data_IF_702538052377
#
_entry.id   IF_702538052377
#
_cell.length_a   1.000
_cell.length_b   1.000
_cell.length_c   1.000
_cell.angle_alpha   90.00
_cell.angle_beta   90.00
_cell.angle_gamma   90.00
#
_symmetry.space_group_name_H-M   'P 1'
#
loop_
_entity.id
_entity.type
_entity.pdbx_description
1 polymer ?
#
# COMPACT_ATOMS: atom_id res chain seq x y z
N UNK A 1 18.95 15.10 -9.44
CA UNK A 1 19.00 15.19 -8.44
C UNK A 1 17.75 13.91 -8.39
N UNK A 2 17.68 13.14 -7.21
CA UNK A 2 16.97 11.92 -6.83
C UNK A 2 15.57 12.12 -7.52
N UNK A 3 14.49 11.64 -7.61
CA UNK A 3 12.78 11.80 -7.22
C UNK A 3 12.59 11.37 -5.88
N UNK A 4 11.05 11.82 -5.41
CA UNK A 4 10.96 11.50 -4.11
C UNK A 4 9.38 10.64 -4.48
N UNK A 5 9.60 9.52 -3.50
CA UNK A 5 8.56 8.31 -3.36
C UNK A 5 8.36 8.46 -2.08
N UNK A 6 6.90 8.16 -1.78
CA UNK A 6 6.66 7.20 -0.70
C UNK A 6 6.39 5.45 -0.66
N UNK A 7 6.85 4.72 -0.20
CA UNK A 7 7.04 3.60 -0.12
C UNK A 7 5.88 3.16 0.93
N UNK A 8 5.65 1.93 0.67
CA UNK A 8 5.23 0.69 1.29
C UNK A 8 6.28 -0.18 2.46
N UNK A 9 6.42 0.01 3.56
CA UNK A 9 7.02 0.21 4.33
C UNK A 9 7.69 -1.18 4.81
N UNK A 10 6.38 -2.25 4.26
CA UNK A 10 7.20 -3.82 4.53
C UNK A 10 7.78 -4.00 3.03
N UNK A 11 8.01 -3.28 2.06
CA UNK A 11 8.52 -3.79 1.14
C UNK A 11 10.27 -3.47 1.46
N UNK A 12 10.75 -2.48 2.35
CA UNK A 12 11.66 -2.20 2.92
C UNK A 12 12.16 -3.06 4.23
N UNK A 13 11.40 -4.27 4.35
CA UNK A 13 11.51 -4.89 5.55
C UNK A 13 10.90 -4.67 6.71
N UNK A 14 10.16 -3.17 7.30
CA UNK A 14 9.61 -3.27 8.21
C UNK A 14 8.39 -4.20 8.28
N UNK A 15 8.11 -5.03 9.66
CA UNK A 15 7.26 -5.77 9.99
C UNK A 15 5.96 -5.27 10.05
N UNK A 16 5.36 -4.12 9.20
CA UNK A 16 4.21 -4.21 9.43
C UNK A 16 2.88 -4.43 8.17
N UNK A 17 3.06 -5.96 7.88
CA UNK A 17 2.37 -6.56 7.28
C UNK A 17 1.09 -7.08 8.13
N UNK A 18 0.55 -7.73 8.11
CA UNK A 18 -0.66 -8.42 8.59
C UNK A 18 -0.48 -9.44 9.48
N UNK A 19 0.46 -9.92 8.96
CA UNK A 19 1.05 -11.27 9.90
C UNK A 19 2.11 -10.96 10.93
N UNK A 20 2.32 -9.60 10.79
CA UNK A 20 3.56 -8.82 11.61
C UNK A 20 4.64 -9.01 10.87
N UNK A 21 4.77 -9.61 9.58
CA UNK A 21 6.34 -10.19 9.14
C UNK A 21 6.33 -9.05 8.26
N UNK A 22 6.77 -8.70 7.11
CA UNK A 22 7.30 -7.94 5.68
C UNK A 22 7.01 -8.57 4.48
N UNK A 23 7.55 -7.88 3.58
CA UNK A 23 7.53 -8.25 1.98
C UNK A 23 9.08 -7.73 1.52
N UNK A 24 10.24 -7.38 1.83
CA UNK A 24 11.27 -6.91 1.88
C UNK A 24 11.95 -7.38 0.69
N UNK A 25 12.02 -6.34 -0.34
CA UNK A 25 12.53 -6.84 -1.91
C UNK A 25 13.97 -7.21 -1.89
N UNK A 26 14.34 -7.14 -1.12
CA UNK A 26 15.85 -7.80 -0.92
C UNK A 26 16.84 -6.68 -1.31
N UNK A 27 18.51 -7.22 -1.35
CA UNK A 27 18.86 -5.91 -0.81
C UNK A 27 19.74 -5.38 -2.34
N UNK A 28 19.16 -5.89 -3.43
CA UNK A 28 19.77 -5.38 -4.95
C UNK A 28 18.99 -4.33 -5.23
N UNK A 29 17.20 -4.44 -4.94
CA UNK A 29 16.62 -3.45 -5.41
C UNK A 29 16.32 -2.19 -4.41
N UNK A 30 16.86 -2.64 -3.24
CA UNK A 30 16.84 -1.83 -2.38
C UNK A 30 18.09 -0.70 -2.47
N UNK A 31 19.11 -0.84 -3.02
CA UNK A 31 20.07 -0.66 -3.82
C UNK A 31 19.73 0.71 -4.80
N UNK A 32 19.06 0.08 -5.41
CA UNK A 32 18.56 0.75 -6.87
C UNK A 32 17.29 1.49 -6.43
N UNK A 33 16.46 1.28 -5.39
CA UNK A 33 15.46 2.34 -5.62
C UNK A 33 16.53 3.79 -4.17
N UNK A 34 17.47 3.45 -3.37
CA UNK A 34 18.12 4.34 -2.69
C UNK A 34 18.85 5.62 -3.94
N UNK A 35 19.67 4.84 -4.80
CA UNK A 35 19.72 5.44 -5.68
C UNK A 35 19.42 6.40 -7.02
N UNK A 36 18.00 5.98 -6.63
CA UNK A 36 16.86 6.96 -7.69
C UNK A 36 15.91 7.50 -6.98
N UNK A 37 15.55 7.23 -6.01
CA UNK A 37 15.15 7.99 -4.90
C UNK A 37 15.14 8.52 -3.29
N UNK A 38 14.56 9.43 -2.86
CA UNK A 38 14.51 9.16 -1.76
C UNK A 38 12.92 9.14 -1.25
N UNK A 39 12.96 8.45 -0.45
CA UNK A 39 12.35 7.16 -0.07
C UNK A 39 11.42 7.50 1.30
N UNK A 40 9.91 7.96 1.49
CA UNK A 40 9.42 7.77 2.38
C UNK A 40 8.56 6.55 2.73
N UNK A 41 8.79 5.82 4.11
CA UNK A 41 8.09 5.19 4.15
C UNK A 41 6.69 4.89 4.77
N UNK A 42 5.07 4.55 4.17
CA UNK A 42 4.22 3.83 4.99
C UNK A 42 3.72 3.07 4.72
N UNK A 43 3.03 3.13 5.78
CA UNK A 43 1.70 2.16 6.13
C UNK A 43 0.59 2.20 6.04
N UNK A 44 -0.42 2.26 4.90
CA UNK A 44 -1.64 2.94 5.08
C UNK A 44 -2.83 2.01 6.40
N UNK A 45 -2.17 1.46 6.57
CA UNK A 45 -3.21 0.37 7.02
C UNK A 45 -2.98 0.72 8.60
N UNK A 46 -1.42 0.55 8.66
CA UNK A 46 -1.38 1.08 10.64
C UNK A 46 -1.69 2.86 10.93
N UNK A 47 -1.52 3.04 9.47
CA UNK A 47 -2.01 5.06 9.96
C UNK A 47 -3.19 4.91 10.15
N UNK A 48 -4.09 3.73 9.20
CA UNK A 48 -5.63 4.29 9.49
C UNK A 48 -6.18 3.66 10.58
N UNK A 49 -5.39 3.21 11.63
CA UNK A 49 -5.46 2.35 13.16
C UNK A 49 -5.68 1.27 13.40
N UNK A 50 -5.28 0.30 11.82
CA UNK A 50 -5.38 -1.00 12.15
C UNK A 50 -4.25 -1.32 13.15
N UNK A 51 -4.03 -2.78 13.99
CA UNK A 51 -3.02 -3.16 14.35
C UNK A 51 -2.10 -4.18 13.56
N UNK A 52 -1.25 -4.40 14.49
CA UNK A 52 0.36 -5.34 13.77
C UNK A 52 -0.03 -6.30 14.65
N UNK A 53 0.20 -7.58 14.84
CA UNK A 53 -0.45 -8.40 13.83
C UNK A 53 -2.26 -7.68 13.51
N UNK A 54 -2.65 -8.31 12.68
CA UNK A 54 -4.09 -8.10 12.51
C UNK A 54 -4.79 -8.88 11.26
N UNK A 55 -5.95 -9.48 11.27
CA UNK A 55 -6.83 -9.69 10.35
C UNK A 55 -6.98 -9.32 9.02
N UNK A 56 -6.71 -10.04 8.04
CA UNK A 56 -6.40 -9.47 6.76
C UNK A 56 -7.49 -9.39 6.18
N UNK A 57 -7.66 -8.38 5.37
CA UNK A 57 -8.54 -7.50 4.72
C UNK A 57 -8.91 -7.90 3.02
N UNK A 58 -10.18 -7.98 2.70
CA UNK A 58 -10.02 -7.76 1.09
C UNK A 58 -11.61 -6.74 0.56
N UNK A 59 -11.71 -6.44 -0.45
CA UNK A 59 -12.32 -5.03 -1.26
C UNK A 59 -13.12 -5.69 -1.45
N UNK A 60 -14.80 -5.77 -0.56
CA UNK A 60 -15.35 -6.34 -1.45
C UNK A 60 -16.62 -5.47 -1.60
N UNK A 61 -17.17 -4.91 -3.15
CA UNK A 61 -17.63 -3.80 -3.88
C UNK A 61 -17.26 -2.56 -3.16
N UNK A 62 -17.99 -1.89 -2.67
CA UNK A 62 -17.19 -0.03 -2.03
C UNK A 62 -16.61 -0.43 -1.08
N UNK A 63 -16.93 -1.84 -0.01
CA UNK A 63 -16.24 -1.59 1.33
C UNK A 63 -14.81 -2.49 1.27
N UNK A 64 -14.31 -2.23 2.26
CA UNK A 64 -12.96 -3.17 3.19
C UNK A 64 -13.97 -3.84 3.84
N UNK A 65 -13.38 -5.34 3.93
CA UNK A 65 -14.20 -6.22 4.78
C UNK A 65 -13.08 -7.18 5.36
N UNK A 66 -12.88 -6.94 6.76
CA UNK A 66 -11.90 -8.46 7.21
C UNK A 66 -12.57 -9.65 7.02
N UNK A 67 -11.87 -10.74 7.36
CA UNK A 67 -11.88 -12.46 7.20
C UNK A 67 -12.57 -12.23 8.17
N UNK A 68 -12.76 -11.48 9.21
CA UNK A 68 -13.77 -12.00 10.13
C UNK A 68 -15.37 -11.14 10.18
N UNK A 69 -15.79 -11.01 8.84
CA UNK A 69 -17.01 -10.21 8.68
C UNK A 69 -16.72 -9.09 9.21
N UNK A 70 -15.70 -7.93 9.84
CA UNK A 70 -15.78 -6.56 10.00
C UNK A 70 -15.17 -5.61 8.85
N UNK A 71 -16.48 -4.34 8.93
CA UNK A 71 -16.41 -3.35 7.94
C UNK A 71 -14.90 -2.56 8.90
N UNK A 72 -13.58 -2.35 7.93
CA UNK A 72 -12.85 -1.41 8.02
C UNK A 72 -12.58 -0.47 6.81
N UNK A 73 -13.58 -0.30 5.97
CA UNK A 73 -13.67 0.94 5.09
C UNK A 73 -13.11 1.99 5.28
N UNK A 74 -13.71 2.86 6.71
CA UNK A 74 -13.06 3.45 7.65
C UNK A 74 -11.50 3.62 7.52
N UNK A 75 -11.36 2.83 8.20
CA UNK A 75 -9.65 2.69 8.67
C UNK A 75 -8.81 2.54 7.35
N UNK A 76 -9.04 2.23 6.33
CA UNK A 76 -8.76 2.01 5.44
C UNK A 76 -8.33 3.68 4.28
N UNK A 77 -9.46 4.25 4.66
CA UNK A 77 -10.19 5.17 4.18
C UNK A 77 -8.62 6.32 4.74
N UNK A 78 -8.86 6.28 6.16
CA UNK A 78 -7.89 7.07 6.94
C UNK A 78 -6.75 7.11 6.50
N UNK A 79 -5.68 5.69 6.25
CA UNK A 79 -4.62 5.69 5.90
C UNK A 79 -4.75 5.48 4.21
N UNK A 80 -5.20 5.88 3.80
CA UNK A 80 -5.04 6.60 2.44
C UNK A 80 -4.67 8.04 2.54
N UNK A 81 -6.01 8.55 3.22
CA UNK A 81 -5.75 10.24 3.34
C UNK A 81 -4.40 10.11 3.73
N UNK A 82 -3.97 9.51 5.04
CA UNK A 82 -2.52 9.88 5.52
C UNK A 82 -1.42 9.77 4.33
N UNK A 83 -1.35 8.68 3.50
CA UNK A 83 -0.66 8.52 2.89
C UNK A 83 -0.59 9.52 1.61
N UNK A 84 -1.50 10.29 0.96
CA UNK A 84 -1.48 11.10 0.34
C UNK A 84 -1.45 12.66 0.93
N UNK A 85 -1.54 12.73 2.67
CA UNK A 85 -1.01 14.19 2.60
C UNK A 85 0.17 13.79 2.59
N UNK A 86 1.06 12.73 2.94
CA UNK A 86 2.32 12.76 3.26
C UNK A 86 2.97 12.93 1.90
N UNK A 87 2.61 11.96 0.61
CA UNK A 87 3.13 12.43 -0.52
C UNK A 87 3.18 13.53 -0.66
N UNK A 88 2.11 14.74 -0.56
CA UNK A 88 1.61 16.13 -1.09
C UNK A 88 2.74 16.87 -0.36
N UNK A 89 2.96 16.55 1.20
CA UNK A 89 4.06 17.54 1.66
C UNK A 89 5.47 17.14 1.43
N UNK A 90 5.79 16.33 1.28
CA UNK A 90 6.85 15.99 0.66
C UNK A 90 7.25 15.89 -1.01
N UNK A 91 6.70 16.71 -1.32
CA UNK A 91 6.45 16.74 -3.26
C UNK A 91 7.19 15.60 -3.48
N UNK A 92 6.21 14.76 -3.32
CA UNK A 92 6.56 12.95 -4.06
C UNK A 92 6.10 13.18 -5.29
N UNK A 93 7.03 12.49 -6.17
CA UNK A 93 7.05 12.32 -8.03
C UNK A 93 5.89 11.41 -8.05
N UNK A 94 6.26 10.32 -6.87
CA UNK A 94 5.29 8.53 -7.54
C UNK A 94 5.08 8.19 -6.31
N UNK A 95 4.12 6.85 -6.50
CA UNK A 95 4.39 5.76 -4.75
C UNK A 95 4.63 4.34 -5.49
N UNK A 96 5.46 3.86 -4.78
CA UNK A 96 6.12 2.57 -5.27
C UNK A 96 5.21 1.31 -3.43
N UNK A 97 3.95 1.16 -4.15
CA UNK A 97 3.00 0.56 -3.04
C UNK A 97 3.07 -0.96 -3.44
N UNK A 98 2.99 -2.15 -2.38
CA UNK A 98 2.92 -3.27 -2.55
C UNK A 98 1.84 -3.80 -3.64
N UNK A 99 2.20 -4.87 -4.40
CA UNK A 99 1.00 -5.51 -5.36
C UNK A 99 0.22 -5.80 -4.33
N UNK A 100 -1.29 -6.17 -5.05
CA UNK A 100 -2.39 -6.83 -4.69
C UNK A 100 -3.17 -6.53 -3.23
N UNK A 101 -2.62 -6.06 -2.87
CA UNK A 101 -2.69 -5.27 -0.94
C UNK A 101 -4.02 -4.62 -1.50
N UNK A 102 -5.07 -4.83 -0.33
CA UNK A 102 -6.55 -4.13 -0.63
C UNK A 102 -5.64 -2.58 -0.44
N UNK A 103 -5.27 -2.05 0.48
CA UNK A 103 -4.82 -0.87 0.40
C UNK A 103 -3.83 -0.26 -0.50
N UNK A 104 -2.52 -0.64 -0.90
CA UNK A 104 -1.93 -0.58 -1.90
C UNK A 104 -1.41 -0.93 -3.55
N UNK A 105 -2.48 -2.07 -3.83
CA UNK A 105 -2.55 -3.02 -4.76
C UNK A 105 -3.12 -1.82 -6.07
N UNK A 106 -1.96 -1.83 -7.06
CA UNK A 106 -2.26 -0.80 -8.70
C UNK A 106 -2.59 -1.83 -9.42
N UNK A 107 -4.04 -1.87 -10.01
CA UNK A 107 -4.55 -2.65 -11.19
C UNK A 107 -5.18 -3.97 -10.89
N UNK A 108 -4.67 -4.66 -9.85
CA UNK A 108 -5.02 -6.05 -9.30
C UNK A 108 -5.19 -6.28 -7.49
N UNK A 109 -6.08 -6.57 -7.30
CA UNK A 109 -6.44 -7.16 -6.24
C UNK A 109 -7.28 -8.21 -5.46
N UNK A 110 -7.53 -8.76 -4.69
CA UNK A 110 -7.99 -9.84 -4.14
C UNK A 110 -9.42 -9.63 -4.20
N UNK A 111 -10.00 -10.74 -4.85
CA UNK A 111 -11.37 -10.05 -4.88
C UNK A 111 -12.56 -9.97 -3.71
N UNK A 112 -12.16 -10.21 -2.76
CA UNK A 112 -13.29 -10.02 -2.08
C UNK A 112 -13.43 -11.69 -1.52
N UNK A 113 -13.37 -12.64 -1.91
CA UNK A 113 -13.78 -13.93 -1.42
C UNK A 113 -13.00 -14.44 -0.57
N UNK A 114 -12.20 -13.80 -0.07
CA UNK A 114 -11.06 -14.79 0.90
C UNK A 114 -10.37 -15.85 0.12
N UNK A 115 -10.20 -16.50 -1.26
CA UNK A 115 -9.96 -17.91 -1.63
C UNK A 115 -8.74 -17.94 -2.47
N UNK A 116 -8.30 -16.58 -2.08
CA UNK A 116 -6.45 -16.03 -2.83
C UNK A 116 -7.02 -15.81 -4.87
N UNK A 117 -8.25 -15.93 -5.11
CA UNK A 117 -8.30 -15.31 -6.34
C UNK A 117 -8.35 -13.43 -6.21
N UNK A 118 -7.37 -13.52 -7.39
CA UNK A 118 -7.27 -11.94 -7.82
C UNK A 118 -8.51 -11.35 -8.89
N UNK A 119 -8.65 -9.83 -8.86
CA UNK A 119 -9.14 -9.35 -9.98
C UNK A 119 -8.66 -8.03 -10.21
N UNK A 120 -9.50 -7.30 -11.23
CA UNK A 120 -8.80 -5.99 -11.77
C UNK A 120 -9.76 -5.55 -10.44
N UNK A 121 -8.38 -4.14 -10.12
CA UNK A 121 -9.25 -3.17 -9.43
C UNK A 121 -7.86 -2.52 -8.70
N UNK A 122 -8.61 -1.77 -7.66
CA UNK A 122 -7.47 -0.76 -6.83
C UNK A 122 -7.55 -0.83 -5.44
N UNK A 123 -6.29 -0.84 -4.85
CA UNK A 123 -6.12 -0.86 -3.55
C UNK A 123 -6.85 0.58 -2.97
N UNK A 124 -7.27 0.93 -1.72
CA UNK A 124 -8.24 1.77 -1.62
C UNK A 124 -7.25 3.26 -1.54
N UNK A 125 -6.00 3.08 -1.18
CA UNK A 125 -4.83 4.07 -0.73
C UNK A 125 -4.32 4.27 -2.36
N UNK A 126 -4.19 3.51 -3.23
CA UNK A 126 -3.41 3.48 -4.50
C UNK A 126 -4.41 4.15 -5.42
N UNK A 127 -5.68 4.19 -5.46
CA UNK A 127 -6.87 4.40 -6.05
C UNK A 127 -7.18 6.08 -5.52
N UNK A 128 -6.72 6.34 -4.69
CA UNK A 128 -6.56 8.19 -4.20
C UNK A 128 -5.67 8.37 -4.87
N UNK A 129 -4.00 8.10 -4.37
CA UNK A 129 -2.88 8.43 -5.09
C UNK A 129 -3.16 8.64 -6.73
N UNK A 130 -3.42 7.90 -7.52
CA UNK A 130 -4.10 7.80 -8.77
C UNK A 130 -4.69 9.10 -9.00
N UNK A 131 -5.77 9.14 -8.40
CA UNK A 131 -6.98 10.19 -8.71
C UNK A 131 -6.28 11.51 -8.11
N UNK A 132 -5.38 11.33 -7.20
CA UNK A 132 -4.75 13.12 -7.12
C UNK A 132 -3.13 12.85 -7.91
N UNK A 133 -3.40 12.51 -9.34
CA UNK A 133 -2.11 12.76 -10.37
C UNK A 133 -1.32 12.30 -10.11
N UNK A 134 -0.90 11.16 -8.93
CA UNK A 134 0.58 10.47 -8.26
C UNK A 134 0.46 9.15 -8.93
N UNK A 135 1.54 9.19 -9.54
CA UNK A 135 1.82 7.78 -10.76
C UNK A 135 1.83 6.94 -9.45
N UNK A 136 1.45 5.03 -9.82
CA UNK A 136 1.83 4.19 -8.68
C UNK A 136 2.33 3.53 -9.30
N UNK A 137 3.73 2.67 -8.84
CA UNK A 137 3.82 1.68 -9.54
C UNK A 137 3.87 0.44 -8.49
N UNK A 138 4.46 -0.81 -8.43
CA UNK A 138 4.41 -1.87 -7.57
C UNK A 138 6.03 -2.55 -7.36
N UNK A 139 6.31 -3.69 -6.57
CA UNK A 139 7.67 -3.64 -6.64
C UNK A 139 8.17 -4.83 -7.74
N UNK A 140 7.35 -4.77 -8.78
CA UNK A 140 7.59 -5.52 -9.84
C UNK A 140 8.13 -5.11 -11.53
N UNK A 141 8.15 -3.68 -10.77
CA UNK A 141 8.15 -2.48 -12.14
C UNK A 141 9.60 -1.64 -11.58
N UNK A 142 10.22 -2.14 -10.61
CA UNK A 142 11.60 -1.70 -10.12
C UNK A 142 12.49 -2.03 -10.83
#
# INVERSE_FOLDING_TARGET
MKKKAIISACLLGLDCRYDGGNNYVGDEKIKKLKENYELIPVCPEAYGGLTTPRVPSEIAGDKVVSRLGVDVTHEFGKGADAALYLAKLFDCDCAILKANSPSCGSGTVYDGTFSGTLTEGYGVTARLLTENGIRVIDENEI
#
